data_IF_876501063674
#
_entry.id   IF_876501063674
#
_cell.length_a   1.000
_cell.length_b   1.000
_cell.length_c   1.000
_cell.angle_alpha   90.00
_cell.angle_beta   90.00
_cell.angle_gamma   90.00
#
_symmetry.space_group_name_H-M   'P 1'
#
loop_
_entity.id
_entity.type
_entity.pdbx_description
1 polymer ?
#
# COMPACT_ATOMS: atom_id res chain seq x y z
N UNK A 1 3.86 -16.00 8.23
CA UNK A 1 2.58 -16.08 7.93
C UNK A 1 3.16 -15.07 6.14
N UNK A 2 2.85 -15.55 5.32
CA UNK A 2 3.55 -15.62 3.95
C UNK A 2 3.61 -13.96 3.46
N UNK A 3 4.19 -13.16 3.50
CA UNK A 3 4.85 -11.67 2.61
C UNK A 3 4.07 -12.42 1.28
N UNK A 4 3.65 -13.36 0.89
CA UNK A 4 3.45 -14.11 -0.32
C UNK A 4 2.17 -14.54 -1.24
N UNK A 5 1.12 -13.64 -0.55
CA UNK A 5 -0.36 -13.53 -0.30
C UNK A 5 -0.98 -12.95 -1.87
N UNK A 6 -1.67 -13.95 -2.50
CA UNK A 6 -1.93 -12.77 -4.06
C UNK A 6 -2.75 -11.87 -3.13
N UNK A 7 -3.64 -10.62 -4.42
CA UNK A 7 -4.45 -9.71 -3.71
C UNK A 7 -5.89 -10.32 -3.98
N UNK A 8 -6.08 -12.15 -4.38
CA UNK A 8 -7.13 -13.00 -4.21
C UNK A 8 -6.95 -12.92 -2.46
N UNK A 9 -6.05 -13.77 -1.97
CA UNK A 9 -6.38 -14.57 -0.50
C UNK A 9 -6.51 -13.31 0.07
N UNK A 10 -6.23 -12.09 -0.11
CA UNK A 10 -6.54 -11.15 0.46
C UNK A 10 -7.87 -10.49 0.83
N UNK A 11 -8.70 -10.41 -0.40
CA UNK A 11 -9.74 -10.23 -0.63
C UNK A 11 -10.45 -11.33 0.07
N UNK A 12 -10.37 -12.81 -0.25
CA UNK A 12 -11.05 -14.05 0.20
C UNK A 12 -10.89 -13.98 2.16
N UNK A 13 -9.96 -13.60 2.44
CA UNK A 13 -9.90 -13.55 3.87
C UNK A 13 -10.55 -11.94 4.45
N UNK A 14 -11.23 -11.54 3.81
CA UNK A 14 -11.59 -9.96 4.06
C UNK A 14 -10.75 -8.84 4.91
N UNK A 15 -9.23 -9.16 4.30
CA UNK A 15 -8.55 -7.87 4.73
C UNK A 15 -8.15 -6.89 3.55
N UNK A 16 -8.99 -7.09 2.32
CA UNK A 16 -9.19 -6.04 1.28
C UNK A 16 -10.58 -6.24 0.50
N UNK A 17 -11.12 -4.76 0.68
CA UNK A 17 -12.54 -4.64 0.16
C UNK A 17 -12.46 -5.03 -1.22
N UNK A 18 -13.33 -5.83 -1.83
CA UNK A 18 -13.58 -6.13 -3.11
C UNK A 18 -14.26 -4.64 -4.13
N UNK A 19 -14.41 -3.59 -3.05
CA UNK A 19 -14.76 -2.45 -3.80
C UNK A 19 -13.17 -1.42 -4.28
N UNK A 20 -11.98 -1.78 -3.16
CA UNK A 20 -10.54 -1.52 -3.71
C UNK A 20 -10.21 -1.44 -5.15
N UNK A 21 -10.40 -3.16 -4.72
CA UNK A 21 -9.97 -3.94 -6.44
C UNK A 21 -10.96 -3.13 -7.31
N UNK A 22 -11.51 -2.78 -7.16
CA UNK A 22 -12.57 -2.24 -8.52
C UNK A 22 -11.76 -0.47 -8.50
N UNK A 23 -11.27 0.10 -7.97
CA UNK A 23 -11.08 1.20 -7.66
C UNK A 23 -9.96 1.16 -8.31
N UNK A 24 -9.45 0.27 -8.07
CA UNK A 24 -7.41 -0.08 -8.51
C UNK A 24 -7.61 -0.34 -10.25
N UNK A 25 -8.73 -1.04 -10.35
CA UNK A 25 -8.80 -1.60 -12.05
C UNK A 25 -9.24 -0.16 -12.77
N UNK A 26 -10.18 0.70 -12.33
CA UNK A 26 -10.74 2.27 -12.65
C UNK A 26 -9.81 2.74 -12.60
N UNK A 27 -8.49 3.17 -11.75
CA UNK A 27 -6.86 3.75 -11.77
C UNK A 27 -6.06 3.42 -13.17
N UNK A 28 -6.04 2.01 -13.00
CA UNK A 28 -5.21 1.32 -14.15
C UNK A 28 -5.65 1.68 -15.47
N UNK A 29 -7.19 1.77 -15.76
CA UNK A 29 -7.66 1.78 -16.83
C UNK A 29 -7.24 3.62 -17.20
N UNK A 30 -7.50 4.39 -16.30
CA UNK A 30 -7.28 5.29 -16.26
C UNK A 30 -5.77 6.35 -16.74
N UNK A 31 -4.61 5.40 -16.36
CA UNK A 31 -3.66 5.71 -16.32
C UNK A 31 -2.49 4.35 -15.64
N UNK A 32 -2.58 3.58 -17.11
CA UNK A 32 -1.41 2.84 -17.34
C UNK A 32 -0.22 2.01 -16.87
N UNK A 33 0.03 3.28 -16.28
CA UNK A 33 1.55 3.40 -15.91
C UNK A 33 1.83 3.23 -14.51
N UNK A 34 0.74 3.38 -13.53
CA UNK A 34 0.35 3.29 -12.38
C UNK A 34 1.42 2.11 -11.58
N UNK A 35 2.33 2.70 -10.90
CA UNK A 35 3.08 1.39 -10.39
C UNK A 35 3.12 1.06 -8.60
N UNK A 36 2.44 2.21 -7.99
CA UNK A 36 2.09 1.94 -6.90
C UNK A 36 1.21 2.90 -5.91
N UNK A 37 -0.12 1.69 -6.19
CA UNK A 37 -1.41 1.62 -6.34
C UNK A 37 -1.34 1.72 -4.49
N UNK A 38 -1.67 2.45 -3.43
CA UNK A 38 -3.16 2.08 -2.74
C UNK A 38 -3.82 0.93 -2.67
N UNK A 39 -3.74 -0.16 -1.95
CA UNK A 39 -4.77 -0.93 -1.53
C UNK A 39 -6.01 -1.44 -0.35
N UNK A 40 -6.49 -1.39 -0.08
CA UNK A 40 -7.04 -1.34 1.06
C UNK A 40 -6.31 -0.43 2.34
N UNK A 41 -6.72 -0.70 3.20
CA UNK A 41 -5.36 0.19 4.77
C UNK A 41 -4.23 -0.01 4.79
N UNK A 42 -3.22 -0.98 4.17
CA UNK A 42 -1.89 -1.44 5.01
C UNK A 42 -1.35 -2.01 3.96
N UNK A 43 -2.03 -1.94 2.13
CA UNK A 43 -1.09 -2.81 1.20
C UNK A 43 -1.09 -1.56 0.15
N UNK A 44 -0.06 -1.99 -0.98
CA UNK A 44 -0.11 -1.17 -2.22
C UNK A 44 0.61 -2.53 -3.09
N UNK A 45 -0.21 -1.94 -3.96
CA UNK A 45 0.30 -3.11 -5.59
C UNK A 45 0.67 -1.91 -6.81
N UNK A 46 1.62 -2.35 -7.28
CA UNK A 46 1.96 -2.59 -8.87
C UNK A 46 1.37 -2.84 -9.59
N UNK A 47 0.28 -1.74 -10.00
CA UNK A 47 -0.58 -2.07 -11.46
C UNK A 47 -0.49 -2.74 -12.86
N UNK A 48 1.03 -1.71 -12.83
CA UNK A 48 1.52 -1.84 -14.36
C UNK A 48 2.56 -3.32 -14.15
N UNK A 49 3.24 -3.36 -13.24
CA UNK A 49 4.14 -4.74 -12.90
C UNK A 49 2.88 -5.79 -12.81
N UNK A 50 1.72 -5.84 -12.19
CA UNK A 50 0.86 -6.92 -12.05
C UNK A 50 0.42 -6.92 -13.54
N UNK A 51 -0.03 -6.18 -14.31
CA UNK A 51 -0.74 -6.69 -15.16
C UNK A 51 0.26 -6.75 -17.00
N UNK A 52 1.71 -6.15 -16.54
CA UNK A 52 2.75 -6.59 -17.42
C UNK A 52 3.39 -8.18 -17.13
N UNK A 53 3.25 -8.55 -15.96
CA UNK A 53 3.40 -9.94 -15.76
C UNK A 53 2.39 -10.91 -16.10
N UNK A 54 1.30 -10.75 -16.51
CA UNK A 54 -0.37 -11.43 -16.84
C UNK A 54 -0.51 -11.47 -18.43
N UNK A 55 0.19 -12.39 -18.99
CA UNK A 55 0.29 -12.61 -20.73
C UNK A 55 -1.18 -11.93 -21.56
N UNK A 56 -2.05 -12.24 -20.88
CA UNK A 56 -3.43 -12.16 -21.14
C UNK A 56 -4.08 -10.83 -21.14
N UNK A 57 -3.45 -10.17 -19.97
CA UNK A 57 -4.32 -8.90 -20.05
C UNK A 57 -2.74 -7.83 -20.50
N UNK A 58 -1.93 -8.30 -20.30
CA UNK A 58 -0.95 -7.42 -21.21
C UNK A 58 -1.12 -7.38 -22.68
N UNK A 59 -1.73 -8.49 -23.39
CA UNK A 59 -2.32 -8.75 -24.52
C UNK A 59 -3.52 -7.67 -25.32
N UNK A 60 -4.26 -8.11 -24.17
CA UNK A 60 -6.24 -7.47 -24.00
C UNK A 60 -5.86 -5.86 -24.15
N UNK A 61 -5.17 -5.18 -23.51
CA UNK A 61 -4.87 -3.70 -22.70
C UNK A 61 -4.44 -3.24 -24.03
N UNK A 62 -3.37 -3.73 -24.81
CA UNK A 62 -2.63 -2.62 -25.87
C UNK A 62 -3.76 -3.29 -27.51
N UNK A 63 -4.63 -3.78 -27.38
CA UNK A 63 -5.34 -4.33 -28.33
C UNK A 63 -6.17 -3.38 -28.85
N UNK A 64 -6.20 -2.94 -29.78
CA UNK A 64 -7.16 -1.44 -30.11
C UNK A 64 -8.48 -1.94 -30.51
N UNK A 65 -8.66 -3.39 -30.59
CA UNK A 65 -10.12 -3.96 -31.03
C UNK A 65 -10.49 -4.38 -29.58
N UNK A 66 -10.11 -4.59 -28.84
CA UNK A 66 -10.81 -5.15 -27.68
C UNK A 66 -11.65 -3.83 -26.67
N UNK A 67 -12.58 -4.31 -26.39
CA UNK A 67 -13.60 -3.26 -25.64
C UNK A 67 -13.38 -3.20 -24.26
N UNK A 68 -14.31 -2.51 -23.83
CA UNK A 68 -13.66 -1.74 -22.68
C UNK A 68 -14.07 -3.15 -21.01
N UNK A 69 -15.23 -3.81 -21.41
CA UNK A 69 -15.65 -4.47 -20.41
C UNK A 69 -14.65 -5.57 -20.66
N UNK A 70 -13.97 -6.15 -21.73
CA UNK A 70 -12.87 -7.04 -22.00
C UNK A 70 -11.39 -6.44 -21.35
N UNK A 71 -10.99 -5.73 -21.26
CA UNK A 71 -9.95 -4.76 -20.72
C UNK A 71 -10.06 -5.01 -19.47
N UNK A 72 -11.37 -4.54 -18.76
CA UNK A 72 -11.56 -4.18 -17.43
C UNK A 72 -11.44 -5.44 -16.70
N UNK A 73 -12.10 -7.03 -17.50
CA UNK A 73 -11.98 -7.73 -16.94
C UNK A 73 -10.27 -9.25 -17.15
N UNK A 74 -9.51 -8.63 -17.78
CA UNK A 74 -8.32 -8.83 -17.93
C UNK A 74 -7.47 -8.10 -17.27
N UNK A 75 -7.58 -6.91 -16.92
CA UNK A 75 -7.03 -5.92 -15.55
C UNK A 75 -7.49 -6.45 -14.47
N UNK A 76 -8.52 -6.89 -14.29
CA UNK A 76 -9.30 -7.67 -12.89
C UNK A 76 -8.54 -8.84 -12.56
N UNK A 77 -8.49 -10.01 -13.72
CA UNK A 77 -7.88 -10.83 -13.61
C UNK A 77 -6.24 -10.70 -13.05
N UNK A 78 -5.34 -9.79 -14.35
CA UNK A 78 -4.11 -9.49 -13.46
C UNK A 78 -3.64 -9.19 -12.38
N UNK A 79 -4.80 -8.18 -11.80
CA UNK A 79 -4.78 -7.60 -10.32
C UNK A 79 -4.56 -8.39 -9.48
N UNK A 80 -5.81 -9.42 -9.37
CA UNK A 80 -5.99 -10.62 -8.55
C UNK A 80 -4.65 -11.55 -8.56
N UNK A 81 -4.43 -11.80 -9.12
CA UNK A 81 -3.39 -12.56 -9.16
C UNK A 81 -1.55 -12.07 -8.69
N UNK A 82 -1.78 -10.77 -8.45
CA UNK A 82 -0.69 -9.72 -8.41
C UNK A 82 -0.32 -10.35 -6.74
N UNK A 83 0.79 -9.78 -6.44
CA UNK A 83 1.14 -9.84 -4.38
C UNK A 83 1.14 -8.33 -4.34
N UNK A 84 0.58 -7.86 -3.37
CA UNK A 84 0.70 -6.47 -2.57
C UNK A 84 1.52 -6.57 -1.70
N UNK A 85 2.45 -5.40 -1.76
CA UNK A 85 3.47 -5.40 -0.18
C UNK A 85 2.64 -4.57 0.60
N UNK A 86 3.01 -5.04 2.04
CA UNK A 86 3.07 -3.94 3.34
C UNK A 86 3.35 -2.83 3.13
N UNK A 87 1.98 -1.75 2.86
CA UNK A 87 2.39 -0.53 2.99
C UNK A 87 3.23 -0.24 4.55
N UNK A 88 4.68 -0.01 4.49
CA UNK A 88 5.07 0.36 5.94
C UNK A 88 4.29 2.11 5.68
N UNK A 89 3.48 2.06 6.72
CA UNK A 89 3.23 2.83 6.87
C UNK A 89 4.10 3.58 8.52
N UNK A 90 5.10 4.66 8.41
CA UNK A 90 6.26 4.91 8.88
C UNK A 90 5.46 4.65 10.46
N UNK A 91 6.15 3.84 11.21
CA UNK A 91 5.83 3.59 12.70
C UNK A 91 6.21 4.83 13.26
N UNK A 92 5.28 5.17 13.79
CA UNK A 92 5.79 6.15 14.44
C UNK A 92 6.79 5.98 15.41
N UNK A 93 8.35 6.12 15.43
CA UNK A 93 8.89 5.30 16.69
C UNK A 93 8.49 5.95 17.70
N UNK A 94 8.11 5.55 19.26
CA UNK A 94 8.13 5.92 19.97
C UNK A 94 8.86 6.42 20.90
N UNK A 95 10.53 5.76 20.34
CA UNK A 95 11.68 6.12 20.68
C UNK A 95 12.52 7.80 20.65
N UNK A 96 11.55 8.38 19.52
CA UNK A 96 12.38 9.34 19.12
C UNK A 96 11.95 10.92 20.03
N UNK A 97 10.72 10.21 20.47
CA UNK A 97 10.11 11.51 21.88
C UNK A 97 10.22 11.22 22.74
N UNK A 98 10.84 9.78 23.69
CA UNK A 98 11.84 9.51 24.76
C UNK A 98 12.64 10.34 24.93
N UNK A 99 13.71 10.56 24.05
CA UNK A 99 14.90 11.19 24.49
C UNK A 99 15.07 12.59 24.13
N UNK A 100 13.91 13.19 23.38
CA UNK A 100 13.74 14.95 23.91
C UNK A 100 13.51 14.91 25.39
N UNK A 101 12.21 14.19 26.01
CA UNK A 101 11.90 14.33 26.96
C UNK A 101 12.46 14.13 28.39
N UNK A 102 13.66 12.90 28.03
CA UNK A 102 14.78 12.73 28.91
C UNK A 102 16.03 13.73 29.30
N UNK A 103 16.63 14.35 27.75
CA UNK A 103 17.09 15.73 27.85
C UNK A 103 16.46 17.04 28.96
N UNK A 104 15.04 17.32 28.41
CA UNK A 104 14.40 18.51 29.27
C UNK A 104 14.31 18.24 30.62
N UNK A 105 14.22 17.13 31.14
CA UNK A 105 14.17 16.35 32.72
C UNK A 105 15.70 16.70 33.25
N UNK A 106 16.61 16.54 32.45
CA UNK A 106 18.38 16.62 33.14
C UNK A 106 18.44 18.16 33.16
N UNK A 107 18.09 18.93 32.15
CA UNK A 107 18.45 20.59 32.37
C UNK A 107 17.60 21.33 33.21
N UNK A 108 16.47 20.79 33.56
CA UNK A 108 15.39 21.24 34.54
C UNK A 108 16.17 20.90 36.29
N UNK A 109 16.33 20.03 36.57
CA UNK A 109 16.91 19.37 37.97
C UNK A 109 18.32 20.59 38.49
N UNK A 110 18.87 21.63 37.35
CA UNK A 110 19.90 21.79 37.80
C UNK A 110 19.47 23.67 38.38
N UNK A 111 18.32 23.58 38.67
CA UNK A 111 18.10 25.12 39.41
C UNK A 111 17.67 25.12 40.20
N UNK A 112 17.45 24.11 41.16
CA UNK A 112 16.80 24.02 42.47
C UNK A 112 18.32 24.41 43.46
N UNK A 113 18.64 25.29 43.65
CA UNK A 113 19.81 25.73 44.91
C UNK A 113 18.32 26.45 45.60
N UNK A 114 18.74 25.91 47.10
CA UNK A 114 17.81 26.66 47.82
C UNK A 114 18.87 27.63 48.76
N UNK A 115 18.29 28.83 48.74
CA UNK A 115 18.49 29.73 49.51
C UNK A 115 18.25 29.88 51.02
N UNK A 116 19.51 29.25 51.30
CA UNK A 116 19.08 29.23 53.38
C UNK A 116 19.45 31.00 53.54
N UNK A 117 18.03 31.16 54.16
CA UNK A 117 18.32 32.22 55.30
C UNK A 117 18.71 33.46 55.23
#
# INVERSE_FOLDING_TARGET
>A
MSDDATLWDLVTAERIAIEDVGAAIDVYLAEPTTQNHPIGPDHSLDLAAAVAAHAFASATVVDPDSDEPSRRMAVRSALLMGRPTARSIGRRDPARDQRSADRAIRLSAATDRPRRR
#
